data_IF_822990082826
#
_entry.id   IF_822990082826
#
_cell.length_a   1.000
_cell.length_b   1.000
_cell.length_c   1.000
_cell.angle_alpha   90.00
_cell.angle_beta   90.00
_cell.angle_gamma   90.00
#
_symmetry.space_group_name_H-M   'P 1'
#
loop_
_entity.id
_entity.type
_entity.pdbx_description
1 polymer ?
#
# COMPACT_ATOMS: atom_id res chain seq x y z
N UNK A 1 -0.63 14.30 -17.04
CA UNK A 1 -2.12 14.07 -16.21
C UNK A 1 -2.79 12.39 -15.69
N UNK A 2 -1.87 11.46 -15.49
CA UNK A 2 -2.48 9.66 -15.66
C UNK A 2 -3.74 10.15 -14.95
N UNK A 3 -3.99 10.86 -13.97
CA UNK A 3 -5.18 10.22 -12.47
C UNK A 3 -6.39 10.72 -13.72
N UNK A 4 -6.79 11.08 -14.75
CA UNK A 4 -8.15 11.50 -15.04
C UNK A 4 -8.79 10.36 -15.62
N UNK A 5 -8.29 8.96 -15.55
CA UNK A 5 -9.08 7.47 -16.15
C UNK A 5 -9.14 6.58 -15.23
N UNK A 6 -8.99 6.80 -13.83
CA UNK A 6 -8.47 5.74 -12.86
C UNK A 6 -10.06 5.71 -11.91
N UNK A 7 -11.14 4.80 -11.98
CA UNK A 7 -12.45 5.04 -12.02
C UNK A 7 -12.42 4.85 -10.11
N UNK A 8 -11.15 4.79 -9.58
CA UNK A 8 -11.34 4.54 -7.48
C UNK A 8 -9.94 4.73 -7.43
N UNK A 9 -9.19 5.10 -5.96
CA UNK A 9 -8.39 4.88 -5.93
C UNK A 9 -8.32 3.82 -4.53
N UNK A 10 -7.58 3.21 -4.58
CA UNK A 10 -7.67 2.00 -3.34
C UNK A 10 -6.48 2.46 -2.34
N UNK A 11 -6.87 2.36 -0.78
CA UNK A 11 -5.62 2.74 -0.26
C UNK A 11 -5.29 1.66 0.88
N UNK A 12 -4.94 0.45 1.14
CA UNK A 12 -4.62 -0.54 2.03
C UNK A 12 -4.94 0.22 3.78
N UNK A 13 -5.22 0.10 4.71
CA UNK A 13 -5.31 0.27 6.37
C UNK A 13 -3.97 0.14 6.82
N UNK A 14 -3.24 -0.19 6.16
CA UNK A 14 -1.71 -0.11 6.60
C UNK A 14 -0.98 0.93 6.41
N UNK A 15 -1.43 1.63 4.80
CA UNK A 15 -0.70 2.72 4.50
C UNK A 15 -1.45 3.97 4.98
N UNK A 16 -2.74 3.09 5.37
CA UNK A 16 -3.62 4.52 6.33
C UNK A 16 -2.97 5.00 7.43
N UNK A 17 -2.80 3.67 8.02
CA UNK A 17 -1.81 4.01 9.21
C UNK A 17 -0.28 4.61 9.42
N UNK A 18 0.31 4.25 8.14
CA UNK A 18 1.46 4.41 8.10
C UNK A 18 1.20 6.38 7.86
N UNK A 19 0.88 6.56 7.43
CA UNK A 19 0.21 8.20 6.83
C UNK A 19 -0.24 9.02 8.23
N UNK A 20 -0.97 8.38 9.15
CA UNK A 20 -1.52 8.92 10.67
C UNK A 20 -0.69 8.96 11.35
N UNK A 21 0.98 7.91 11.23
CA UNK A 21 1.78 8.12 12.06
C UNK A 21 2.33 9.23 12.02
N UNK A 22 2.23 9.19 10.69
CA UNK A 22 3.31 10.50 10.05
C UNK A 22 3.17 12.00 10.23
N UNK A 23 1.62 11.88 10.15
CA UNK A 23 1.20 12.85 10.70
C UNK A 23 0.89 13.80 12.04
N UNK A 24 0.86 12.36 12.62
CA UNK A 24 1.41 12.89 14.13
C UNK A 24 2.42 13.20 14.58
N UNK A 25 3.15 12.52 14.07
CA UNK A 25 4.70 12.70 14.34
C UNK A 25 5.58 14.17 14.11
N UNK A 26 4.74 14.55 13.29
CA UNK A 26 4.84 15.87 12.58
C UNK A 26 3.40 16.30 12.23
N UNK A 27 3.31 17.25 13.26
CA UNK A 27 1.84 17.98 12.83
C UNK A 27 2.08 19.16 11.99
N UNK A 28 0.66 18.91 10.72
CA UNK A 28 0.89 19.93 10.06
C UNK A 28 -0.84 19.96 9.81
N UNK A 29 -1.61 20.82 10.30
CA UNK A 29 -3.23 21.15 10.26
C UNK A 29 -3.77 20.85 8.77
N UNK A 30 -3.42 21.63 7.74
CA UNK A 30 -3.11 21.95 6.46
C UNK A 30 -2.78 20.35 5.89
N UNK A 31 -1.80 19.77 6.33
CA UNK A 31 -1.92 18.08 5.47
C UNK A 31 -3.13 17.47 5.71
N UNK A 32 -3.25 17.75 7.50
CA UNK A 32 -4.25 16.65 8.16
C UNK A 32 -5.38 16.88 7.16
N UNK A 33 -6.11 18.03 7.33
CA UNK A 33 -7.44 18.30 6.97
C UNK A 33 -7.14 17.95 5.11
N UNK A 34 -6.54 18.53 4.31
CA UNK A 34 -5.89 17.72 2.90
C UNK A 34 -6.39 16.33 2.91
N UNK A 35 -5.66 15.39 3.89
CA UNK A 35 -5.81 14.02 4.05
C UNK A 35 -6.78 13.63 4.24
N UNK A 36 -7.59 13.87 5.10
CA UNK A 36 -8.80 13.64 5.64
C UNK A 36 -9.80 13.67 4.35
N UNK A 37 -9.88 14.68 3.91
CA UNK A 37 -10.75 15.20 2.87
C UNK A 37 -10.45 14.22 1.47
N UNK A 38 -8.97 14.06 1.33
CA UNK A 38 -8.73 12.88 0.40
C UNK A 38 -9.03 11.70 0.15
N UNK A 39 -9.33 11.05 1.88
CA UNK A 39 -9.47 9.84 1.87
C UNK A 39 -11.20 9.91 2.22
N UNK A 40 -11.78 11.08 2.45
CA UNK A 40 -12.97 10.50 2.22
C UNK A 40 -13.63 10.78 1.20
N UNK A 41 -13.08 11.45 -0.10
CA UNK A 41 -13.66 11.59 -1.21
C UNK A 41 -13.47 10.99 -2.40
N UNK A 42 -12.07 10.48 -2.10
CA UNK A 42 -11.75 10.08 -3.25
C UNK A 42 -10.82 8.63 -3.69
N UNK A 43 -10.71 7.94 -1.94
CA UNK A 43 -10.33 6.24 -1.68
C UNK A 43 -11.38 5.80 -1.28
N UNK A 44 -10.97 4.59 -1.52
CA UNK A 44 -11.32 3.50 -1.15
C UNK A 44 -10.67 2.69 0.07
N UNK A 45 -10.98 2.20 1.12
CA UNK A 45 -10.29 2.06 2.43
C UNK A 45 -10.37 0.42 2.00
N UNK A 46 -9.55 -0.41 1.84
CA UNK A 46 -9.36 -1.86 2.14
C UNK A 46 -9.18 -2.71 3.09
N UNK A 47 -9.40 -3.26 3.55
CA UNK A 47 -9.43 -4.04 4.70
C UNK A 47 -8.30 -5.12 5.32
N UNK A 48 -7.89 -5.17 5.87
CA UNK A 48 -6.64 -7.14 6.10
C UNK A 48 -7.64 -8.05 6.87
N UNK A 49 -8.22 -8.73 5.65
CA UNK A 49 -8.62 -9.98 5.89
C UNK A 49 -8.33 -11.31 5.82
N UNK A 50 -8.76 -12.18 6.77
CA UNK A 50 -7.82 -13.49 6.31
C UNK A 50 -7.07 -13.77 5.56
N UNK A 51 -7.58 -13.93 4.39
CA UNK A 51 -7.03 -13.83 3.21
C UNK A 51 -5.29 -13.49 2.75
N UNK A 52 -5.48 -11.75 2.91
CA UNK A 52 -4.46 -11.04 3.01
C UNK A 52 -3.29 -11.02 3.83
N UNK A 53 -3.95 -11.39 5.06
CA UNK A 53 -3.33 -12.34 6.31
C UNK A 53 -2.38 -13.36 5.94
N UNK A 54 -2.81 -14.35 5.30
CA UNK A 54 -2.55 -15.87 5.20
C UNK A 54 -1.59 -15.69 4.33
N UNK A 55 -1.43 -14.67 3.04
CA UNK A 55 -1.07 -14.05 1.87
C UNK A 55 0.22 -13.43 1.98
N UNK A 56 0.43 -12.83 2.51
CA UNK A 56 1.25 -12.29 3.55
C UNK A 56 2.00 -12.94 4.31
N UNK A 57 1.85 -13.61 5.19
CA UNK A 57 3.08 -14.85 5.72
C UNK A 57 3.24 -15.83 4.58
N UNK A 58 3.10 -16.02 3.75
CA UNK A 58 3.21 -16.98 2.65
C UNK A 58 4.54 -16.15 1.96
N UNK A 59 4.17 -15.14 0.98
CA UNK A 59 5.06 -13.71 0.64
C UNK A 59 6.29 -13.73 1.71
N UNK A 60 5.73 -13.71 2.39
CA UNK A 60 7.24 -13.08 3.79
C UNK A 60 8.24 -14.48 3.65
N UNK A 61 7.78 -15.32 4.16
CA UNK A 61 8.31 -16.78 4.58
C UNK A 61 8.79 -17.17 2.99
N UNK A 62 8.39 -16.51 1.54
CA UNK A 62 8.95 -16.96 0.78
C UNK A 62 10.34 -16.21 0.56
N UNK A 63 10.23 -14.90 0.41
CA UNK A 63 11.11 -13.96 0.45
C UNK A 63 12.49 -14.31 1.62
N UNK A 64 12.14 -14.24 3.06
CA UNK A 64 13.01 -14.90 4.15
C UNK A 64 13.70 -16.26 3.16
N UNK A 65 12.93 -17.76 2.74
CA UNK A 65 14.03 -18.43 2.06
C UNK A 65 14.95 -18.13 1.08
N UNK A 66 14.12 -17.19 0.64
CA UNK A 66 15.12 -16.36 -0.62
C UNK A 66 16.54 -14.95 -0.20
N UNK A 67 16.56 -15.20 1.15
CA UNK A 67 17.51 -14.86 1.81
C UNK A 67 17.18 -12.86 1.82
N UNK A 68 15.89 -12.63 1.30
CA UNK A 68 15.35 -11.44 1.19
C UNK A 68 14.66 -10.85 2.81
N UNK A 69 15.22 -9.91 2.99
CA UNK A 69 14.24 -9.18 4.43
C UNK A 69 13.35 -8.36 4.02
N UNK A 70 12.25 -8.44 4.28
CA UNK A 70 11.16 -7.41 3.92
C UNK A 70 10.12 -7.37 5.16
N UNK A 71 9.70 -6.17 5.08
CA UNK A 71 8.71 -5.41 6.43
C UNK A 71 7.43 -6.72 6.12
N UNK A 72 6.98 -6.49 7.33
CA UNK A 72 5.82 -6.92 7.56
C UNK A 72 4.35 -5.94 6.73
N UNK A 73 4.46 -4.70 6.64
CA UNK A 73 3.63 -3.71 6.06
C UNK A 73 3.54 -3.60 4.92
N UNK A 74 4.58 -3.90 4.30
CA UNK A 74 5.17 -3.77 2.95
C UNK A 74 4.15 -5.57 2.68
N UNK A 75 4.82 -6.90 2.98
CA UNK A 75 3.95 -8.24 2.39
C UNK A 75 2.37 -7.57 2.63
N UNK A 76 2.06 -7.02 3.46
CA UNK A 76 0.67 -6.44 3.94
C UNK A 76 -0.05 -5.93 2.70
N UNK A 77 0.66 -4.31 2.62
CA UNK A 77 0.36 -3.74 0.68
C UNK A 77 0.28 -5.03 -0.17
N UNK A 78 1.43 -5.59 -0.68
CA UNK A 78 1.70 -6.31 -1.82
C UNK A 78 0.69 -7.28 -1.64
N UNK A 79 0.19 -8.33 -0.74
CA UNK A 79 -1.12 -9.22 -0.64
C UNK A 79 -2.18 -8.60 -0.34
N UNK A 80 -2.57 -7.66 -0.70
CA UNK A 80 -3.93 -6.64 -0.33
C UNK A 80 -3.96 -6.01 -1.68
N UNK A 81 -2.89 -5.88 -2.48
CA UNK A 81 -2.59 -5.12 -4.18
C UNK A 81 -3.05 -6.63 -4.85
N UNK A 82 -2.06 -8.10 -4.50
CA UNK A 82 -2.55 -9.46 -5.50
C UNK A 82 -3.75 -9.90 -5.15
N UNK A 83 -4.50 -9.87 -3.53
CA UNK A 83 -5.91 -10.32 -3.76
C UNK A 83 -6.95 -9.52 -4.41
N UNK A 84 -7.14 -7.91 -4.27
CA UNK A 84 -7.49 -7.49 -5.03
C UNK A 84 -7.31 -7.02 -6.62
N UNK A 85 -6.13 -7.75 -7.18
CA UNK A 85 -6.03 -7.45 -8.73
C UNK A 85 -5.82 -6.18 -9.35
N UNK A 86 -5.17 -5.51 -8.10
CA UNK A 86 -4.61 -4.10 -8.09
C UNK A 86 -3.39 -4.13 -8.86
N UNK A 87 -2.72 -2.48 -9.51
CA UNK A 87 -1.36 -2.27 -9.83
C UNK A 87 -0.95 -1.50 -8.16
N UNK A 88 -0.07 -2.18 -7.95
CA UNK A 88 0.60 -1.08 -6.61
C UNK A 88 0.82 0.00 -6.97
N UNK A 89 0.90 1.35 -6.58
CA UNK A 89 1.07 2.22 -7.18
C UNK A 89 2.75 2.98 -6.08
N UNK A 90 3.88 2.99 -6.20
CA UNK A 90 5.04 2.88 -5.27
C UNK A 90 6.19 3.91 -5.68
N UNK A 91 6.99 4.63 -4.72
CA UNK A 91 8.70 4.57 -5.44
C UNK A 91 9.44 3.04 -5.02
N UNK A 92 9.06 2.86 -4.36
CA UNK A 92 10.15 1.96 -4.11
C UNK A 92 10.04 0.41 -4.91
N UNK A 93 9.89 0.12 -5.69
CA UNK A 93 9.43 -1.34 -6.43
C UNK A 93 10.24 -2.38 -6.00
N UNK A 94 11.90 -2.02 -5.68
CA UNK A 94 12.65 -2.83 -5.15
C UNK A 94 11.94 -3.88 -4.54
N UNK A 95 11.44 -3.37 -3.24
CA UNK A 95 10.45 -4.51 -1.99
C UNK A 95 9.49 -5.00 -2.29
N UNK A 96 9.17 -4.74 -3.83
CA UNK A 96 7.92 -5.43 -4.15
C UNK A 96 8.01 -6.12 -5.73
N UNK A 97 9.40 -5.76 -5.93
CA UNK A 97 9.94 -6.77 -7.80
C UNK A 97 9.65 -8.09 -7.71
N UNK A 98 9.67 -9.02 -6.29
CA UNK A 98 9.56 -10.64 -6.32
C UNK A 98 7.74 -10.83 -5.82
N UNK A 99 7.16 -10.01 -5.41
CA UNK A 99 5.63 -10.24 -5.16
C UNK A 99 4.71 -10.66 -6.01
N UNK A 100 5.42 -10.44 -7.39
CA UNK A 100 4.22 -10.85 -8.62
C UNK A 100 3.09 -9.92 -8.66
N UNK A 101 3.35 -9.11 -8.35
CA UNK A 101 2.23 -8.04 -8.71
C UNK A 101 2.80 -6.85 -9.29
N UNK A 102 1.73 -6.19 -10.13
CA UNK A 102 2.13 -5.45 -11.48
C UNK A 102 2.21 -4.09 -10.18
N UNK A 103 3.57 -3.20 -10.43
CA UNK A 103 3.76 -2.35 -10.18
C UNK A 103 3.73 -0.83 -10.97
N UNK A 104 3.93 0.24 -10.52
CA UNK A 104 3.73 1.70 -11.27
C UNK A 104 4.78 2.45 -10.05
N UNK A 105 5.58 3.04 -10.94
CA UNK A 105 6.29 4.46 -10.11
C UNK A 105 5.39 5.44 -10.66
N UNK A 106 5.35 6.46 -10.21
CA UNK A 106 4.44 7.89 -10.33
C UNK A 106 5.56 8.54 -10.53
N UNK A 107 6.58 8.68 -9.85
CA UNK A 107 8.03 9.54 -10.02
C UNK A 107 9.29 8.98 -11.47
N UNK A 108 8.45 8.32 -12.38
CA UNK A 108 10.10 7.65 -13.49
C UNK A 108 8.91 8.66 -14.82
#
# INVERSE_FOLDING_TARGET
MWVKNLSSINISVITLEEIHYGLTSKPNLKIQNWFDSFIKNDCQILPITAEIAQLCGKIRGQQRLSGKTVTQADMMIAATAQIHQLTLVTRNIRDFDSCGIPLFNPFT
#
